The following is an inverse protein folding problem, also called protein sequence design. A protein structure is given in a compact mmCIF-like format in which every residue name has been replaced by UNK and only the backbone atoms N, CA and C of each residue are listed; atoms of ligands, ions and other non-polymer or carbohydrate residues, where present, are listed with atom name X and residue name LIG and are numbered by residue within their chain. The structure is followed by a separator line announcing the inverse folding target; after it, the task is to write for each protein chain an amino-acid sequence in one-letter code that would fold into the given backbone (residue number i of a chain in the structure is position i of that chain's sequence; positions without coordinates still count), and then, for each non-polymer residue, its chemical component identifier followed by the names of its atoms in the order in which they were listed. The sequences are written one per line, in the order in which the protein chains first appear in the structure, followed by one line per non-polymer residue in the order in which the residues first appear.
data_IF_185669522062
#
_entry.id   IF_185669522062
#
_cell.length_a   1.000
_cell.length_b   1.000
_cell.length_c   1.000
_cell.angle_alpha   90.00
_cell.angle_beta   90.00
_cell.angle_gamma   90.00
#
_symmetry.space_group_name_H-M   'P 1'
#
loop_
_entity.id
_entity.type
_entity.pdbx_description
1 polymer ?
#
# COMPACT_ATOMS: atom_id res chain seq x y z
N UNK A 1 -23.63 8.41 -28.30
CA UNK A 1 -24.52 7.92 -27.32
C UNK A 1 -24.44 6.37 -26.87
N UNK A 2 -23.33 5.74 -26.30
CA UNK A 2 -23.67 4.12 -26.35
C UNK A 2 -25.30 3.90 -25.64
N UNK A 3 -25.70 2.65 -26.43
CA UNK A 3 -27.01 2.31 -26.42
C UNK A 3 -27.26 1.56 -25.03
N UNK A 4 -28.26 2.10 -24.39
CA UNK A 4 -28.58 1.13 -22.46
C UNK A 4 -28.63 -0.24 -23.34
N UNK A 5 -27.84 -1.30 -22.90
CA UNK A 5 -28.00 -2.35 -23.12
C UNK A 5 -29.50 -3.22 -22.70
N UNK A 6 -29.55 -4.07 -23.41
CA UNK A 6 -30.99 -4.69 -22.85
C UNK A 6 -31.09 -5.33 -21.78
N UNK A 7 -31.08 -5.98 -21.11
CA UNK A 7 -31.44 -6.51 -18.94
C UNK A 7 -31.69 -7.72 -19.35
N UNK A 8 -31.27 -8.89 -19.36
CA UNK A 8 -32.04 -10.00 -19.11
C UNK A 8 -32.54 -10.32 -17.87
N UNK A 9 -33.27 -11.39 -17.54
CA UNK A 9 -33.47 -12.16 -16.14
C UNK A 9 -33.33 -13.25 -16.50
N UNK A 10 -31.90 -13.42 -15.92
CA UNK A 10 -31.33 -14.94 -15.47
C UNK A 10 -32.04 -15.70 -13.86
N UNK A 11 -31.75 -16.74 -14.03
CA UNK A 11 -32.08 -17.69 -12.80
C UNK A 11 -30.29 -18.48 -13.07
N UNK A 12 -29.55 -18.17 -11.56
CA UNK A 12 -28.62 -18.88 -11.15
C UNK A 12 -28.36 -19.59 -10.20
N UNK A 13 -28.25 -20.97 -10.31
CA UNK A 13 -27.75 -21.55 -8.91
C UNK A 13 -26.69 -21.27 -8.02
N UNK A 14 -26.57 -20.70 -7.00
CA UNK A 14 -25.76 -20.27 -6.64
C UNK A 14 -25.30 -20.37 -5.01
N UNK A 15 -23.83 -20.75 -4.31
CA UNK A 15 -23.77 -21.39 -3.61
C UNK A 15 -24.12 -20.28 -2.27
N UNK A 16 -24.76 -20.53 -1.47
CA UNK A 16 -25.36 -19.87 -0.26
C UNK A 16 -24.83 -18.91 0.42
N UNK A 17 -23.82 -19.15 0.99
CA UNK A 17 -22.52 -18.80 1.70
C UNK A 17 -22.15 -17.22 -0.14
N UNK A 18 -21.93 -17.55 -0.98
CA UNK A 18 -21.89 -16.84 -2.17
C UNK A 18 -22.87 -16.14 -2.09
N UNK A 19 -24.51 -16.15 -2.12
CA UNK A 19 -25.57 -14.99 -1.80
C UNK A 19 -25.63 -14.13 -0.56
N UNK A 20 -25.13 -14.57 0.52
CA UNK A 20 -24.61 -14.15 1.74
C UNK A 20 -23.97 -12.65 1.67
N UNK A 21 -22.58 -12.92 1.15
CA UNK A 21 -21.49 -12.51 0.89
C UNK A 21 -22.00 -11.17 0.27
N UNK A 22 -22.56 -11.14 -0.83
CA UNK A 22 -23.37 -10.13 -2.04
C UNK A 22 -24.36 -9.58 -1.35
N UNK A 23 -25.41 -10.24 -0.52
CA UNK A 23 -26.45 -9.01 0.54
C UNK A 23 -25.56 -8.50 1.44
N UNK A 24 -24.24 -8.91 2.18
CA UNK A 24 -23.58 -8.12 2.85
C UNK A 24 -23.07 -6.88 2.17
N UNK A 25 -22.52 -7.04 1.01
CA UNK A 25 -22.03 -5.92 0.24
C UNK A 25 -22.47 -4.96 -0.04
N UNK A 26 -24.09 -5.90 -0.42
CA UNK A 26 -25.12 -4.75 -1.35
C UNK A 26 -26.12 -3.94 0.30
N UNK A 27 -25.65 -4.12 1.14
CA UNK A 27 -25.51 -3.35 2.08
C UNK A 27 -24.75 -2.20 2.58
N UNK A 28 -23.86 -2.81 3.13
CA UNK A 28 -22.33 -1.70 2.97
C UNK A 28 -22.34 -0.81 1.87
N UNK A 29 -22.50 -1.09 0.63
CA UNK A 29 -22.67 -0.10 -0.34
C UNK A 29 -24.00 0.48 -0.73
N UNK A 30 -25.02 0.59 0.15
CA UNK A 30 -26.27 1.06 0.32
C UNK A 30 -26.83 0.51 -1.93
N UNK A 31 -26.34 -0.38 -2.43
CA UNK A 31 -26.86 -0.53 -3.28
C UNK A 31 -27.63 -2.39 -3.68
N UNK A 32 -28.24 -2.37 -4.89
CA UNK A 32 -29.36 -3.59 -4.89
C UNK A 32 -28.28 -4.53 -5.24
N UNK A 33 -28.80 -5.83 -4.58
CA UNK A 33 -28.18 -6.97 -4.88
C UNK A 33 -28.14 -7.59 -6.61
N UNK A 34 -28.46 -7.12 -7.48
CA UNK A 34 -28.71 -7.28 -9.12
C UNK A 34 -27.43 -6.55 -9.22
N UNK A 35 -26.94 -5.29 -9.16
CA UNK A 35 -25.46 -4.57 -9.54
C UNK A 35 -24.37 -4.92 -8.86
N UNK A 36 -24.60 -5.20 -7.61
CA UNK A 36 -23.54 -6.21 -7.40
C UNK A 36 -23.16 -7.28 -7.36
N UNK A 37 -24.47 -8.05 -7.72
CA UNK A 37 -23.84 -9.18 -8.95
C UNK A 37 -23.41 -8.65 -10.48
N UNK A 38 -24.08 -7.88 -11.09
CA UNK A 38 -23.60 -7.59 -12.20
C UNK A 38 -22.08 -6.93 -12.54
N UNK A 39 -21.91 -6.40 -11.39
CA UNK A 39 -20.24 -6.31 -11.68
C UNK A 39 -19.44 -7.08 -11.13
N UNK A 40 -19.84 -8.18 -10.13
CA UNK A 40 -19.10 -9.42 -9.70
C UNK A 40 -18.77 -9.97 -11.50
N UNK A 41 -20.29 -10.42 -11.82
CA UNK A 41 -20.27 -11.01 -12.85
C UNK A 41 -19.45 -10.61 -13.92
N UNK A 42 -19.52 -8.80 -14.09
CA UNK A 42 -18.45 -8.40 -14.85
C UNK A 42 -16.76 -8.41 -14.48
N UNK A 43 -16.48 -8.18 -13.44
CA UNK A 43 -15.01 -8.42 -13.49
C UNK A 43 -14.68 -10.01 -13.57
N UNK A 44 -15.08 -10.51 -13.49
CA UNK A 44 -14.47 -11.98 -13.49
C UNK A 44 -14.94 -12.62 -15.25
N UNK A 45 -15.57 -11.82 -15.76
CA UNK A 45 -16.22 -11.98 -17.53
C UNK A 45 -14.78 -11.13 -17.80
N UNK A 46 -13.82 -10.38 -17.38
CA UNK A 46 -12.66 -9.57 -17.72
C UNK A 46 -11.67 -11.07 -17.98
N UNK A 47 -11.17 -10.71 -18.92
CA UNK A 47 -9.78 -11.87 -19.39
C UNK A 47 -8.83 -11.57 -18.32
N UNK A 48 -8.17 -12.51 -17.18
CA UNK A 48 -7.32 -12.69 -16.24
C UNK A 48 -6.20 -11.25 -17.14
N UNK A 49 -6.04 -10.22 -16.81
CA UNK A 49 -4.60 -10.09 -17.06
C UNK A 49 -3.62 -10.56 -16.09
N UNK A 50 -3.52 -11.74 -16.58
CA UNK A 50 -2.45 -12.46 -16.04
C UNK A 50 -1.43 -11.25 -15.11
N UNK A 51 -1.56 -10.87 -14.07
CA UNK A 51 -0.57 -10.37 -13.79
C UNK A 51 0.49 -11.26 -13.55
N UNK A 52 1.48 -11.12 -13.99
CA UNK A 52 2.96 -11.54 -14.26
C UNK A 52 3.58 -11.55 -13.05
N UNK A 53 4.11 -12.36 -12.50
CA UNK A 53 4.40 -12.56 -10.94
C UNK A 53 5.49 -11.76 -10.93
N UNK A 54 4.79 -10.89 -9.92
CA UNK A 54 4.94 -9.50 -9.83
C UNK A 54 6.31 -9.24 -9.53
N UNK A 55 6.78 -8.91 -10.71
CA UNK A 55 8.34 -8.67 -11.20
C UNK A 55 7.82 -7.15 -10.83
N UNK A 56 8.72 -6.97 -9.38
CA UNK A 56 9.21 -5.72 -8.73
C UNK A 56 9.92 -4.63 -9.70
N UNK A 57 8.27 -4.15 -10.15
CA UNK A 57 8.58 -2.85 -11.23
C UNK A 57 8.34 -2.06 -9.87
N UNK A 58 9.27 -1.69 -9.92
CA UNK A 58 9.72 -0.32 -8.53
C UNK A 58 8.32 0.22 -8.67
N UNK A 59 7.44 0.70 -7.91
CA UNK A 59 6.07 1.08 -8.32
C UNK A 59 6.36 2.87 -7.66
N UNK A 60 7.59 3.31 -7.81
CA UNK A 60 7.55 4.83 -7.15
C UNK A 60 7.84 5.42 -8.21
N UNK A 61 6.93 6.58 -8.56
CA UNK A 61 6.97 8.02 -9.37
C UNK A 61 8.72 8.65 -9.21
N UNK A 62 9.30 7.89 -8.13
CA UNK A 62 10.96 8.67 -7.81
C UNK A 62 12.31 7.77 -8.41
N UNK A 63 13.21 8.64 -8.64
CA UNK A 63 14.26 7.68 -8.98
C UNK A 63 14.39 7.09 -7.71
N UNK A 64 14.77 5.93 -8.04
CA UNK A 64 15.61 5.02 -7.33
C UNK A 64 17.00 5.27 -7.30
N UNK A 65 17.63 5.64 -6.68
CA UNK A 65 18.74 6.28 -6.41
C UNK A 65 19.69 4.80 -5.84
N UNK A 66 20.42 4.39 -6.84
CA UNK A 66 21.09 3.35 -6.16
C UNK A 66 22.51 4.05 -5.89
N UNK A 67 22.63 4.56 -4.43
CA UNK A 67 23.34 4.72 -3.37
C UNK A 67 23.50 4.57 -2.08
N UNK A 68 24.78 4.34 -1.60
CA UNK A 68 25.26 3.63 -0.95
C UNK A 68 26.55 2.80 -0.87
N UNK A 69 27.48 3.04 -0.45
CA UNK A 69 28.40 2.06 -0.41
C UNK A 69 28.31 1.38 0.58
N UNK A 70 28.50 0.37 1.39
CA UNK A 70 28.64 0.05 2.83
C UNK A 70 29.10 0.74 3.34
N UNK A 71 28.87 1.29 4.75
CA UNK A 71 29.53 1.72 5.91
C UNK A 71 30.96 1.13 6.48
N UNK A 72 31.72 1.75 5.68
CA UNK A 72 33.10 1.23 6.57
C UNK A 72 33.08 1.02 8.08
N UNK A 73 33.62 0.09 8.54
CA UNK A 73 33.50 -0.30 10.12
C UNK A 73 34.06 0.80 11.12
N UNK A 74 32.99 1.30 11.79
CA UNK A 74 32.98 2.63 12.43
C UNK A 74 32.49 3.60 12.30
N UNK A 75 32.37 4.11 10.69
CA UNK A 75 31.52 4.82 9.87
C UNK A 75 29.28 4.34 9.99
N UNK A 76 29.39 3.01 10.94
CA UNK A 76 28.28 2.70 11.31
C UNK A 76 27.18 3.69 11.46
N UNK A 77 26.27 4.47 11.21
CA UNK A 77 25.21 5.03 12.07
C UNK A 77 24.39 3.81 12.73
N UNK A 78 24.69 3.26 13.90
CA UNK A 78 24.00 2.23 14.59
C UNK A 78 23.31 3.35 15.53
N UNK A 79 22.40 2.80 16.45
CA UNK A 79 21.06 3.34 16.80
C UNK A 79 21.86 4.11 18.54
N UNK A 80 22.85 3.09 18.94
CA UNK A 80 23.92 3.35 19.88
C UNK A 80 25.04 4.50 19.74
N UNK A 81 25.07 4.23 18.26
CA UNK A 81 26.15 5.09 17.46
C UNK A 81 25.69 6.98 17.82
N UNK A 82 24.57 6.68 17.10
CA UNK A 82 23.64 7.80 17.10
C UNK A 82 23.48 8.50 18.59
N UNK A 83 23.05 7.64 19.32
CA UNK A 83 23.21 7.99 20.51
C UNK A 83 23.82 9.18 21.08
N UNK A 84 25.11 8.32 20.90
CA UNK A 84 26.27 9.07 21.45
C UNK A 84 26.86 9.99 21.07
N UNK A 85 26.85 10.20 19.74
CA UNK A 85 26.63 11.39 19.19
C UNK A 85 26.06 12.81 18.74
N UNK A 86 24.54 12.20 19.76
CA UNK A 86 23.26 13.38 20.05
C UNK A 86 24.21 13.69 21.30
N UNK A 87 24.49 12.92 22.83
CA UNK A 87 24.89 13.42 23.47
C UNK A 87 26.02 14.08 23.87
N UNK A 88 26.84 13.94 22.73
CA UNK A 88 28.51 14.44 22.63
C UNK A 88 27.82 16.07 22.42
N UNK A 89 27.32 16.19 21.08
CA UNK A 89 26.79 16.95 20.66
C UNK A 89 25.95 18.32 21.85
N UNK A 90 25.19 17.54 22.48
CA UNK A 90 24.39 18.59 23.56
C UNK A 90 25.79 19.10 24.91
N UNK A 91 26.03 17.62 25.11
CA UNK A 91 27.35 18.35 26.18
C UNK A 91 27.94 19.53 25.30
N UNK A 92 28.37 19.48 24.45
CA UNK A 92 29.45 20.18 23.40
C UNK A 92 28.72 21.86 23.56
N UNK A 93 27.02 21.82 23.00
CA UNK A 93 26.37 22.75 23.55
C UNK A 93 26.07 23.29 24.46
N UNK A 94 26.20 22.90 25.63
CA UNK A 94 25.96 23.25 27.08
C UNK A 94 27.34 23.95 27.30
N UNK A 95 28.76 23.33 26.76
CA UNK A 95 29.89 23.69 27.55
C UNK A 95 29.95 25.38 26.96
N UNK A 96 30.17 25.50 25.41
CA UNK A 96 29.05 26.44 24.86
C UNK A 96 29.05 27.22 25.10
N UNK A 97 27.31 27.40 25.81
CA UNK A 97 26.08 27.82 26.22
C UNK A 97 26.71 28.41 27.33
N UNK A 98 27.79 28.09 28.44
CA UNK A 98 28.44 28.38 29.64
C UNK A 98 29.45 28.97 29.81
N UNK A 99 30.45 29.27 28.88
CA UNK A 99 31.45 30.23 28.51
C UNK A 99 32.51 29.46 28.90
N UNK A 100 32.55 28.26 29.66
CA UNK A 100 34.31 27.88 29.78
C UNK A 100 34.53 27.33 28.42
N UNK A 101 35.66 28.53 27.88
CA UNK A 101 36.55 27.80 27.46
C UNK A 101 37.43 27.89 28.34
N UNK A 102 38.21 26.46 27.94
CA UNK A 102 39.53 26.40 27.81
C UNK A 102 40.21 27.26 27.47
#
# INVERSE_FOLDING_TARGET
MPTPLKTVKTTLELPADLVQEMKLKAVQEHRRIKDVATEALRRGLLPEQRSEPDRIRHRVKLPLIRGGHPAAPGEELTPERIAQILEDEDVERFLRASGVSS
#
